data_IF_483134506423
#
_entry.id   IF_483134506423
#
_cell.length_a   1.000
_cell.length_b   1.000
_cell.length_c   1.000
_cell.angle_alpha   90.00
_cell.angle_beta   90.00
_cell.angle_gamma   90.00
#
_symmetry.space_group_name_H-M   'P 1'
#
loop_
_entity.id
_entity.type
_entity.pdbx_description
1 polymer ?
#
# COMPACT_ATOMS: atom_id res chain seq x y z
N UNK A 1 -55.06 -7.44 17.46
CA UNK A 1 -53.66 -6.39 18.43
C UNK A 1 -52.36 -7.89 17.81
N UNK A 2 -52.54 -9.38 18.35
CA UNK A 2 -51.85 -9.93 17.95
C UNK A 2 -51.22 -9.92 16.53
N UNK A 3 -51.74 -9.51 15.48
CA UNK A 3 -51.19 -9.85 14.44
C UNK A 3 -50.13 -8.54 13.95
N UNK A 4 -50.30 -7.10 14.45
CA UNK A 4 -49.53 -6.26 14.01
C UNK A 4 -48.61 -6.48 14.88
N UNK A 5 -48.49 -6.92 16.42
CA UNK A 5 -47.29 -7.11 17.08
C UNK A 5 -45.98 -8.02 16.30
N UNK A 6 -46.79 -9.41 15.94
CA UNK A 6 -45.88 -10.13 15.13
C UNK A 6 -45.02 -8.93 14.12
N UNK A 7 -45.89 -8.23 12.93
CA UNK A 7 -44.95 -7.75 12.27
C UNK A 7 -44.17 -6.83 12.39
N UNK A 8 -44.70 -6.14 13.86
CA UNK A 8 -43.42 -5.07 14.02
C UNK A 8 -42.10 -5.85 14.80
N UNK A 9 -42.51 -6.96 15.18
CA UNK A 9 -41.37 -8.22 15.93
C UNK A 9 -40.40 -8.51 14.70
N UNK A 10 -41.05 -9.14 13.76
CA UNK A 10 -40.30 -9.21 12.60
C UNK A 10 -39.30 -8.39 11.94
N UNK A 11 -39.63 -7.08 12.17
CA UNK A 11 -39.12 -5.81 11.88
C UNK A 11 -37.99 -5.72 12.35
N UNK A 12 -37.93 -5.69 13.39
CA UNK A 12 -37.05 -5.44 14.31
C UNK A 12 -35.80 -6.24 14.84
N UNK A 13 -36.22 -7.49 14.33
CA UNK A 13 -35.69 -8.77 14.59
C UNK A 13 -34.83 -8.83 12.89
N UNK A 14 -35.63 -8.13 11.69
CA UNK A 14 -34.43 -8.46 10.40
C UNK A 14 -33.08 -6.93 10.46
N UNK A 15 -34.35 -6.18 11.37
CA UNK A 15 -33.06 -4.97 11.10
C UNK A 15 -32.07 -4.92 12.66
N UNK A 16 -32.06 -5.88 13.32
CA UNK A 16 -31.04 -6.21 14.21
C UNK A 16 -30.10 -6.80 13.31
N UNK A 17 -31.06 -7.94 12.31
CA UNK A 17 -30.14 -8.85 11.63
C UNK A 17 -28.65 -8.22 10.58
N UNK A 18 -30.02 -6.95 9.77
CA UNK A 18 -29.06 -5.89 8.95
C UNK A 18 -27.95 -5.52 10.03
N UNK A 19 -28.03 -4.93 10.69
CA UNK A 19 -27.20 -4.24 11.58
C UNK A 19 -26.21 -4.84 12.46
N UNK A 20 -26.48 -5.96 12.31
CA UNK A 20 -25.32 -7.44 12.72
C UNK A 20 -24.56 -7.86 11.42
N UNK A 21 -25.11 -7.80 10.60
CA UNK A 21 -24.31 -7.93 9.24
C UNK A 21 -23.35 -7.15 9.04
N UNK A 22 -23.78 -5.54 8.80
CA UNK A 22 -23.24 -4.37 8.95
C UNK A 22 -21.63 -4.34 9.80
N UNK A 23 -22.44 -4.47 10.93
CA UNK A 23 -21.03 -4.49 12.19
C UNK A 23 -20.28 -5.96 11.94
N UNK A 24 -20.44 -7.11 11.47
CA UNK A 24 -19.67 -7.95 11.55
C UNK A 24 -18.65 -8.54 10.22
N UNK A 25 -19.48 -7.34 8.70
CA UNK A 25 -18.27 -7.36 7.68
C UNK A 25 -16.73 -7.35 8.17
N UNK A 26 -15.77 -7.98 8.00
CA UNK A 26 -14.66 -7.90 8.17
C UNK A 26 -13.99 -6.71 7.04
N UNK A 27 -12.78 -6.32 7.29
CA UNK A 27 -12.80 -5.90 5.93
C UNK A 27 -11.72 -7.04 5.62
N UNK A 28 -11.91 -6.78 4.33
CA UNK A 28 -11.44 -7.70 3.30
C UNK A 28 -10.20 -7.05 2.44
N UNK A 29 -8.64 -7.24 3.13
CA UNK A 29 -7.57 -6.40 2.43
C UNK A 29 -6.92 -7.51 1.91
N UNK A 30 -6.54 -6.53 0.53
CA UNK A 30 -5.53 -6.94 -0.40
C UNK A 30 -4.21 -6.06 -0.25
N UNK A 31 -3.05 -6.98 -0.41
CA UNK A 31 -2.02 -6.46 -0.01
C UNK A 31 -0.72 -6.96 -1.04
N UNK A 32 0.03 -5.59 -1.64
CA UNK A 32 0.92 -5.49 -2.60
C UNK A 32 1.81 -4.82 -1.93
N UNK A 33 3.60 -5.32 -2.68
CA UNK A 33 4.67 -4.39 -2.67
C UNK A 33 4.95 -4.27 -4.33
N UNK A 34 4.87 -2.85 -4.46
CA UNK A 34 5.29 -2.68 -6.24
C UNK A 34 6.38 -1.45 -5.97
N UNK A 35 7.70 -1.75 -6.67
CA UNK A 35 8.74 -0.56 -6.72
C UNK A 35 8.21 0.34 -8.03
N UNK A 36 8.59 1.68 -7.06
CA UNK A 36 8.34 2.67 -8.17
C UNK A 36 9.53 3.25 -9.16
N UNK A 37 10.82 2.24 -9.12
CA UNK A 37 11.99 2.62 -10.13
C UNK A 37 11.48 2.11 -11.32
N UNK A 38 11.30 3.09 -11.89
CA UNK A 38 10.50 2.78 -13.25
C UNK A 38 11.61 3.13 -14.72
N UNK A 39 12.29 2.05 -14.39
CA UNK A 39 13.84 1.99 -15.50
C UNK A 39 12.50 1.00 -16.93
N UNK A 40 11.88 -0.20 -16.43
CA UNK A 40 11.47 -0.91 -17.50
C UNK A 40 9.70 -1.45 -16.78
N UNK A 41 8.95 -1.10 -17.18
CA UNK A 41 7.67 -1.17 -16.86
C UNK A 41 6.88 -2.05 -17.30
N UNK A 42 7.30 -3.23 -18.03
CA UNK A 42 6.86 -4.35 -18.49
C UNK A 42 6.59 -4.80 -17.60
N UNK A 43 7.51 -5.46 -16.51
CA UNK A 43 6.97 -6.23 -15.30
C UNK A 43 5.95 -5.31 -14.17
N UNK A 44 5.74 -4.08 -14.67
CA UNK A 44 5.15 -3.06 -13.46
C UNK A 44 3.90 -3.29 -14.12
N UNK A 45 3.35 -3.29 -15.22
CA UNK A 45 2.07 -3.35 -16.24
C UNK A 45 1.64 -5.15 -16.04
N UNK A 46 2.65 -6.24 -16.25
CA UNK A 46 2.32 -7.81 -15.77
C UNK A 46 1.92 -7.75 -14.63
N UNK A 47 2.41 -7.21 -13.45
CA UNK A 47 1.93 -7.33 -12.07
C UNK A 47 0.72 -6.46 -11.60
N UNK A 48 0.48 -5.20 -11.98
CA UNK A 48 -0.92 -4.77 -12.15
C UNK A 48 -2.03 -5.30 -12.62
N UNK A 49 -1.93 -6.12 -14.15
CA UNK A 49 -2.52 -7.10 -14.34
C UNK A 49 -2.84 -8.31 -13.59
N UNK A 50 -1.71 -8.82 -13.15
CA UNK A 50 -2.01 -9.76 -11.96
C UNK A 50 -2.90 -9.66 -10.78
N UNK A 51 -2.67 -8.66 -10.00
CA UNK A 51 -3.65 -8.16 -9.31
C UNK A 51 -4.77 -8.01 -9.47
N UNK A 52 -5.02 -7.23 -10.25
CA UNK A 52 -6.56 -6.43 -11.11
C UNK A 52 -7.08 -8.73 -11.31
N UNK A 53 -6.39 -8.90 -12.16
CA UNK A 53 -6.67 -10.85 -12.51
C UNK A 53 -7.35 -11.79 -11.19
N UNK A 54 -6.11 -11.86 -10.32
CA UNK A 54 -6.21 -12.46 -9.11
C UNK A 54 -7.48 -12.19 -8.15
N UNK A 55 -7.52 -10.94 -8.09
CA UNK A 55 -8.52 -10.48 -7.08
C UNK A 55 -9.10 -9.35 -7.45
N UNK A 56 -9.35 -8.72 -8.59
CA UNK A 56 -10.64 -8.09 -9.04
C UNK A 56 -11.08 -8.13 -10.36
N UNK A 57 -11.33 -9.13 -10.57
CA UNK A 57 -11.97 -9.46 -12.32
C UNK A 57 -12.95 -9.63 -12.41
N UNK A 58 -13.76 -9.02 -11.15
CA UNK A 58 -15.72 -8.88 -11.37
C UNK A 58 -15.70 -7.93 -10.70
N UNK A 59 -14.89 -7.05 -10.02
CA UNK A 59 -15.16 -6.19 -9.24
C UNK A 59 -13.77 -5.10 -8.69
N UNK A 60 -14.28 -4.03 -8.62
CA UNK A 60 -12.84 -3.05 -8.25
C UNK A 60 -12.73 -2.92 -6.72
N UNK A 61 -11.34 -2.84 -6.21
CA UNK A 61 -11.75 -2.80 -4.65
C UNK A 61 -12.45 -1.14 -4.60
N UNK A 62 -12.78 -1.07 -2.75
CA UNK A 62 -13.63 0.22 -2.92
C UNK A 62 -12.72 1.51 -2.60
N UNK A 63 -11.38 0.88 -2.08
CA UNK A 63 -10.05 2.02 -2.41
C UNK A 63 -9.12 1.37 -1.97
N UNK A 64 -7.81 2.38 -2.37
CA UNK A 64 -6.82 1.80 -2.75
C UNK A 64 -6.08 2.71 -1.77
N UNK A 65 -4.89 2.23 -0.89
CA UNK A 65 -4.23 3.13 -0.08
C UNK A 65 -2.55 2.65 -0.83
N UNK A 66 -2.29 3.83 -1.03
CA UNK A 66 -0.73 3.95 -1.80
C UNK A 66 0.22 4.73 -0.70
N UNK A 67 0.75 3.31 -0.22
CA UNK A 67 2.15 4.00 0.96
C UNK A 67 3.06 4.05 0.26
N UNK A 68 4.49 5.42 0.31
CA UNK A 68 5.21 5.36 -0.41
C UNK A 68 6.12 5.86 0.81
N UNK A 69 7.63 6.09 0.46
CA UNK A 69 8.71 6.42 1.59
C UNK A 69 8.34 8.41 1.40
N UNK A 70 9.37 8.97 2.50
CA UNK A 70 9.75 10.53 1.94
C UNK A 70 10.76 10.42 1.79
N UNK A 71 10.93 10.49 0.56
CA UNK A 71 12.10 11.43 -0.03
C UNK A 71 12.70 12.54 0.44
N UNK A 72 11.88 13.49 0.56
CA UNK A 72 12.13 14.61 0.58
C UNK A 72 12.05 15.53 2.04
N UNK A 73 11.42 14.89 2.89
CA UNK A 73 11.24 15.04 4.11
C UNK A 73 11.66 14.92 5.21
N UNK A 74 12.75 14.20 5.02
CA UNK A 74 13.23 12.78 6.52
C UNK A 74 13.13 13.55 7.56
N UNK A 75 13.23 14.71 7.86
CA UNK A 75 12.87 14.97 9.35
C UNK A 75 11.40 14.51 9.81
N UNK A 76 10.75 14.27 9.18
CA UNK A 76 9.39 14.10 9.66
C UNK A 76 9.25 12.38 9.84
N UNK A 77 9.29 12.15 11.29
CA UNK A 77 9.45 10.41 11.79
C UNK A 77 8.13 10.08 11.96
N UNK A 78 7.22 10.36 11.07
CA UNK A 78 5.70 10.09 11.13
C UNK A 78 5.34 9.61 9.71
N UNK A 79 4.39 8.98 9.57
CA UNK A 79 3.44 8.76 8.48
C UNK A 79 2.64 10.04 8.28
N UNK A 80 2.64 10.98 6.94
CA UNK A 80 2.20 11.55 6.81
C UNK A 80 1.16 11.55 5.64
N UNK A 81 0.09 12.06 5.51
CA UNK A 81 -1.25 12.22 4.73
C UNK A 81 -1.35 13.79 4.30
N UNK A 82 -2.58 13.90 3.26
CA UNK A 82 -2.66 15.18 3.03
C UNK A 82 -4.44 15.15 3.16
N UNK A 83 -5.30 16.21 4.18
CA UNK A 83 -6.47 16.53 4.36
C UNK A 83 -7.40 17.09 3.66
N UNK A 84 -6.45 17.63 2.67
CA UNK A 84 -7.67 18.24 1.49
C UNK A 84 -7.57 17.72 0.26
N UNK A 85 -8.57 18.03 -0.43
CA UNK A 85 -8.87 17.09 -1.70
C UNK A 85 -8.14 18.08 -2.77
N UNK A 86 -7.82 17.10 -3.22
CA UNK A 86 -6.52 17.08 -3.95
C UNK A 86 -7.04 17.50 -5.70
N UNK A 87 -6.27 18.48 -5.84
CA UNK A 87 -6.56 19.27 -6.87
C UNK A 87 -4.76 19.56 -7.46
N UNK A 88 -4.91 17.90 -8.36
CA UNK A 88 -3.66 17.50 -8.94
C UNK A 88 -3.01 17.93 -9.98
N UNK A 89 -2.89 19.35 -9.78
CA UNK A 89 -2.30 19.87 -10.93
C UNK A 89 -1.09 19.96 -12.06
N UNK A 90 0.19 18.89 -11.38
CA UNK A 90 0.91 18.19 -11.84
C UNK A 90 1.00 16.91 -11.86
N UNK A 91 -0.11 16.05 -11.64
CA UNK A 91 -0.39 14.96 -12.27
C UNK A 91 -1.30 14.85 -13.45
N UNK A 92 -1.64 16.15 -13.65
CA UNK A 92 -2.94 16.28 -14.12
C UNK A 92 -3.02 16.20 -16.08
N UNK A 93 -1.95 15.56 -16.36
CA UNK A 93 -2.57 15.09 -17.46
C UNK A 93 -3.10 13.69 -17.99
N UNK A 94 -3.23 13.46 -16.80
CA UNK A 94 -3.96 11.81 -17.12
C UNK A 94 -4.42 11.46 -15.95
N UNK A 95 -4.69 11.98 -14.80
CA UNK A 95 -5.27 11.69 -13.30
C UNK A 95 -6.88 12.51 -13.14
N UNK A 96 -8.03 12.03 -12.87
CA UNK A 96 -8.84 12.34 -12.71
C UNK A 96 -8.69 12.82 -10.66
N UNK A 97 -8.47 14.00 -10.53
CA UNK A 97 -8.56 14.46 -9.60
C UNK A 97 -9.65 13.93 -8.70
N UNK A 98 -10.68 13.46 -9.14
CA UNK A 98 -11.69 12.72 -8.37
C UNK A 98 -11.44 11.32 -7.68
N UNK A 99 -10.43 10.97 -8.22
CA UNK A 99 -9.86 9.77 -7.24
C UNK A 99 -9.04 9.76 -6.72
N UNK A 100 -8.50 10.87 -6.18
CA UNK A 100 -7.60 11.20 -4.81
C UNK A 100 -8.72 12.18 -3.67
N UNK A 101 -8.61 10.89 -2.32
CA UNK A 101 -9.48 11.89 -1.20
C UNK A 101 -8.36 11.54 -0.19
N UNK A 102 -8.54 12.54 1.07
CA UNK A 102 -7.78 12.25 1.96
C UNK A 102 -8.25 11.31 2.66
N UNK A 103 -7.47 10.55 3.81
CA UNK A 103 -7.89 9.72 4.74
C UNK A 103 -8.55 10.97 5.81
N UNK A 104 -9.66 10.26 6.72
CA UNK A 104 -10.19 11.04 7.86
C UNK A 104 -9.13 11.47 8.89
N UNK A 105 -9.20 12.82 8.76
CA UNK A 105 -8.16 13.39 9.78
C UNK A 105 -8.20 13.40 11.06
N UNK A 106 -8.17 11.85 11.74
CA UNK A 106 -7.80 12.32 13.67
C UNK A 106 -6.30 12.70 13.39
N UNK A 107 -6.27 14.34 14.31
CA UNK A 107 -4.90 14.66 13.99
C UNK A 107 -4.08 14.41 14.96
N UNK A 108 -4.24 13.02 15.86
CA UNK A 108 -3.21 12.75 16.50
C UNK A 108 -2.48 11.11 16.14
N UNK A 109 -3.21 10.80 14.62
CA UNK A 109 -2.55 9.42 14.40
C UNK A 109 -1.88 10.13 12.85
N UNK A 110 -1.87 10.98 12.01
CA UNK A 110 -1.37 11.71 10.80
C UNK A 110 -0.90 12.86 11.35
N UNK A 111 0.18 13.39 11.15
CA UNK A 111 0.88 14.59 10.65
C UNK A 111 0.48 14.92 9.61
N UNK A 112 -0.49 16.31 9.43
CA UNK A 112 -1.26 16.22 8.57
C UNK A 112 0.27 17.27 8.25
N UNK A 113 0.83 17.13 7.01
CA UNK A 113 1.78 17.63 6.06
C UNK A 113 1.26 18.93 5.47
N UNK A 114 2.14 20.06 4.43
CA UNK A 114 1.20 20.80 3.64
C UNK A 114 1.72 19.62 2.18
N UNK A 115 0.11 20.57 1.24
CA UNK A 115 0.02 19.63 0.18
C UNK A 115 1.34 18.73 -0.25
N UNK A 116 2.22 19.96 -0.86
CA UNK A 116 3.84 19.66 -1.20
C UNK A 116 4.39 17.83 -1.26
N UNK A 117 4.16 18.27 0.39
CA UNK A 117 5.42 16.55 0.39
C UNK A 117 4.58 15.58 -0.22
N UNK A 118 3.06 15.51 0.41
CA UNK A 118 2.92 14.35 -0.75
C UNK A 118 2.78 14.53 -2.17
N UNK A 119 2.46 15.62 -2.62
CA UNK A 119 2.07 16.18 -4.46
C UNK A 119 3.76 15.89 -4.60
N UNK A 120 4.79 15.97 -4.28
CA UNK A 120 6.09 15.74 -4.83
C UNK A 120 6.82 14.52 -4.85
N UNK A 121 5.76 13.38 -3.65
CA UNK A 121 6.56 12.39 -4.08
C UNK A 121 6.28 11.75 -4.95
N UNK A 122 7.64 11.29 -5.69
CA UNK A 122 7.41 10.09 -6.80
C UNK A 122 6.86 9.06 -6.91
N UNK A 123 7.32 8.53 -5.58
CA UNK A 123 6.90 6.77 -5.14
C UNK A 123 5.85 6.81 -5.21
N UNK A 124 4.73 7.97 -4.88
CA UNK A 124 3.05 7.92 -5.32
C UNK A 124 2.63 8.27 -6.70
N UNK A 125 3.76 9.05 -7.72
CA UNK A 125 3.52 10.02 -8.58
C UNK A 125 3.15 8.24 -9.68
N UNK A 126 4.17 7.89 -9.54
CA UNK A 126 4.49 6.87 -10.46
C UNK A 126 3.70 5.36 -10.72
N UNK A 127 2.69 5.19 -9.67
CA UNK A 127 1.59 4.55 -9.74
C UNK A 127 0.36 4.94 -10.70
N UNK A 128 0.16 6.26 -10.72
CA UNK A 128 -1.54 6.40 -10.73
C UNK A 128 -1.92 6.09 -12.56
N UNK A 129 -0.68 5.56 -13.08
CA UNK A 129 -0.93 5.55 -14.63
C UNK A 129 -1.61 3.87 -14.27
N UNK A 130 -0.84 3.22 -13.41
CA UNK A 130 -1.30 1.82 -13.34
C UNK A 130 -2.52 1.79 -12.84
N UNK A 131 -3.02 2.46 -11.47
CA UNK A 131 -3.97 2.27 -10.95
C UNK A 131 -5.13 2.85 -12.00
N UNK A 132 -5.20 4.28 -12.33
CA UNK A 132 -6.04 4.47 -13.59
C UNK A 132 -6.25 3.44 -14.64
N UNK A 133 -5.03 2.38 -15.10
CA UNK A 133 -5.42 1.63 -16.26
C UNK A 133 -6.21 0.34 -15.95
N UNK A 134 -6.25 0.09 -14.19
CA UNK A 134 -6.34 -1.22 -13.72
C UNK A 134 -7.37 -1.12 -13.12
N UNK A 135 -7.43 -0.04 -11.75
CA UNK A 135 -8.21 0.31 -11.27
C UNK A 135 -9.17 1.61 -11.56
N UNK A 136 -9.68 1.54 -12.73
CA UNK A 136 -10.36 3.50 -12.71
C UNK A 136 -11.71 3.62 -11.71
N UNK A 137 -11.99 4.74 -11.39
CA UNK A 137 -12.48 5.14 -10.44
C UNK A 137 -12.60 4.37 -9.36
N UNK A 138 -11.20 4.10 -9.05
CA UNK A 138 -11.50 3.85 -6.97
C UNK A 138 -10.80 5.01 -6.53
N UNK A 139 -10.90 5.43 -5.66
CA UNK A 139 -10.42 6.01 -4.51
C UNK A 139 -9.22 5.59 -3.98
N UNK A 140 -8.08 6.42 -4.29
CA UNK A 140 -6.80 6.15 -3.91
C UNK A 140 -6.27 7.20 -2.33
N UNK A 141 -6.13 6.82 -1.05
CA UNK A 141 -5.36 7.47 0.03
C UNK A 141 -4.19 7.52 -0.36
N UNK A 142 -3.41 8.32 -0.58
CA UNK A 142 -1.59 8.42 -0.65
C UNK A 142 -1.57 8.73 0.86
N UNK A 143 -0.25 8.19 1.22
CA UNK A 143 0.37 7.79 2.27
C UNK A 143 2.00 8.00 2.11
N UNK A 144 2.41 9.10 3.11
CA UNK A 144 4.41 8.95 2.80
C UNK A 144 4.80 8.64 4.25
N UNK A 145 5.55 7.55 4.28
CA UNK A 145 6.30 7.02 5.74
C UNK A 145 7.59 7.34 5.85
N UNK A 146 7.66 7.75 6.70
CA UNK A 146 9.20 7.83 6.68
C UNK A 146 10.15 7.00 7.34
N UNK A 147 11.22 6.38 6.69
CA UNK A 147 11.42 5.03 6.51
C UNK A 147 11.93 4.26 7.89
N UNK A 148 11.77 5.52 9.14
CA UNK A 148 11.91 5.52 10.60
C UNK A 148 10.66 5.24 11.38
N UNK A 149 9.39 5.37 11.16
CA UNK A 149 8.33 5.26 11.73
C UNK A 149 7.68 4.42 11.83
N UNK A 150 8.50 3.19 12.18
CA UNK A 150 7.66 1.53 12.79
C UNK A 150 6.94 2.21 14.26
N UNK A 151 7.37 2.67 15.01
CA UNK A 151 6.72 2.84 16.24
C UNK A 151 5.18 3.37 16.31
N UNK A 152 4.64 3.95 15.32
CA UNK A 152 3.36 4.78 14.80
C UNK A 152 2.65 3.93 13.95
N UNK A 153 3.01 2.18 13.17
CA UNK A 153 2.53 1.65 12.26
C UNK A 153 1.25 1.16 13.07
N UNK A 154 1.19 0.61 14.34
CA UNK A 154 0.03 0.28 14.70
C UNK A 154 -1.25 1.14 14.35
N UNK A 155 -1.34 2.34 14.61
CA UNK A 155 -2.13 3.59 14.26
C UNK A 155 -2.75 3.71 13.22
N UNK A 156 -1.62 3.97 12.22
CA UNK A 156 -1.65 3.47 10.67
C UNK A 156 -2.78 2.83 10.12
N UNK A 157 -2.72 1.09 10.61
CA UNK A 157 -2.79 -0.17 10.60
C UNK A 157 -4.85 0.25 10.98
N UNK A 158 -5.01 0.46 12.32
CA UNK A 158 -6.57 0.95 12.47
C UNK A 158 -7.17 1.33 12.06
N UNK A 159 -6.42 2.92 11.61
CA UNK A 159 -7.38 3.73 10.49
C UNK A 159 -6.92 2.96 8.86
N UNK A 160 -6.40 2.41 8.78
CA UNK A 160 -6.38 1.64 7.11
C UNK A 160 -7.91 1.07 7.15
N UNK A 161 -7.72 -0.05 8.36
CA UNK A 161 -9.09 -0.73 8.83
C UNK A 161 -10.77 -0.16 8.78
N UNK A 162 -10.31 1.13 8.77
CA UNK A 162 -11.82 2.00 8.92
C UNK A 162 -11.90 2.27 8.26
N UNK A 163 -11.58 2.38 6.94
CA UNK A 163 -12.15 3.33 5.94
C UNK A 163 -13.08 2.14 4.84
N UNK A 164 -12.47 1.23 4.76
CA UNK A 164 -13.62 0.17 3.36
C UNK A 164 -13.69 -1.12 3.76
N UNK A 165 -14.44 -1.79 3.14
CA UNK A 165 -14.98 -3.14 3.45
C UNK A 165 -13.45 -4.05 2.75
N UNK A 166 -13.33 -3.70 1.03
CA UNK A 166 -12.54 -4.40 0.28
C UNK A 166 -11.52 -3.32 0.27
N UNK A 167 -10.29 -3.37 0.37
CA UNK A 167 -8.90 -2.62 0.29
C UNK A 167 -7.77 -3.24 -0.19
N UNK A 168 -7.52 -2.33 -1.37
CA UNK A 168 -5.82 -2.79 -1.77
C UNK A 168 -5.00 -1.90 -1.14
N UNK A 169 -4.10 -2.62 -0.50
CA UNK A 169 -3.23 -1.75 0.34
C UNK A 169 -1.74 -1.82 -0.41
N UNK A 170 -1.31 -0.83 -1.21
CA UNK A 170 0.28 -1.11 -2.28
C UNK A 170 1.08 -0.09 -1.38
N UNK A 171 2.23 -0.76 -0.79
CA UNK A 171 3.55 -0.43 -0.66
C UNK A 171 4.76 -0.26 -1.55
N UNK A 172 4.81 1.17 -2.32
CA UNK A 172 5.83 1.49 -3.34
C UNK A 172 7.10 1.49 -2.42
N UNK A 173 7.83 0.99 -2.79
CA UNK A 173 9.08 0.69 -2.29
C UNK A 173 10.46 0.23 -3.40
N UNK A 174 11.47 0.49 -2.93
CA UNK A 174 12.25 -0.20 -3.88
C UNK A 174 13.37 -1.03 -2.88
N UNK A 175 14.27 -1.52 -3.39
CA UNK A 175 14.98 -2.54 -2.40
C UNK A 175 16.59 -1.66 -2.71
N UNK A 176 17.65 -3.20 -2.30
CA UNK A 176 18.89 -2.68 -2.63
C UNK A 176 18.77 -1.31 -3.85
N UNK A 177 20.22 -0.61 -2.84
CA UNK A 177 20.38 0.80 -3.80
C UNK A 177 21.96 0.79 -3.77
N UNK A 178 22.73 1.48 -5.24
CA UNK A 178 24.04 1.75 -4.69
C UNK A 178 24.52 0.79 -4.47
N UNK A 179 24.76 -0.55 -4.56
CA UNK A 179 25.57 -1.69 -4.28
C UNK A 179 25.81 -2.41 -5.33
N UNK A 180 26.95 -3.73 -6.11
CA UNK A 180 27.36 -4.33 -7.00
C UNK A 180 25.82 -5.30 -7.47
N UNK A 181 26.18 -6.28 -7.96
CA UNK A 181 24.45 -6.81 -8.38
C UNK A 181 24.24 -8.01 -7.30
N UNK A 182 25.69 -8.77 -6.99
CA UNK A 182 25.72 -9.59 -6.41
C UNK A 182 25.47 -9.48 -4.80
N UNK A 183 26.07 -8.58 -3.97
CA UNK A 183 25.50 -7.89 -2.84
C UNK A 183 24.01 -7.61 -3.05
N UNK A 184 23.53 -7.00 -4.04
CA UNK A 184 22.27 -6.24 -4.55
C UNK A 184 20.94 -7.85 -4.29
N UNK A 185 21.77 -8.48 -5.19
CA UNK A 185 20.95 -9.94 -4.84
C UNK A 185 21.03 -10.63 -3.66
N UNK A 186 21.82 -10.77 -2.59
CA UNK A 186 22.50 -11.43 -1.55
C UNK A 186 21.02 -10.05 -0.37
N UNK A 187 21.05 -9.16 -0.23
CA UNK A 187 20.32 -8.04 0.55
C UNK A 187 18.77 -8.29 0.00
N UNK A 188 18.42 -8.37 -1.21
CA UNK A 188 17.13 -8.62 -1.85
C UNK A 188 16.31 -10.11 -1.05
N UNK A 189 17.48 -10.88 -1.20
CA UNK A 189 16.82 -12.13 -0.86
C UNK A 189 16.57 -12.55 0.36
N UNK A 190 17.69 -11.48 1.33
CA UNK A 190 17.42 -11.61 2.92
C UNK A 190 15.63 -10.56 2.90
N UNK A 191 15.46 -9.84 2.40
CA UNK A 191 14.62 -8.99 2.62
C UNK A 191 13.26 -9.74 2.07
N UNK A 192 13.15 -10.60 0.91
CA UNK A 192 12.02 -11.56 0.99
C UNK A 192 12.04 -12.42 1.46
N UNK A 193 13.08 -13.23 2.47
CA UNK A 193 13.03 -14.11 3.41
C UNK A 193 12.23 -13.47 4.91
N UNK A 194 12.52 -12.36 4.85
CA UNK A 194 11.63 -11.66 6.57
C UNK A 194 10.52 -11.50 5.62
N UNK A 195 10.14 -10.88 4.13
CA UNK A 195 9.02 -10.46 4.03
C UNK A 195 7.67 -12.33 4.04
N UNK A 196 8.47 -13.01 3.41
CA UNK A 196 7.73 -14.38 3.51
C UNK A 196 7.27 -15.08 4.73
N UNK A 197 8.00 -14.56 5.79
CA UNK A 197 8.28 -15.05 6.93
C UNK A 197 7.41 -14.70 7.67
N UNK A 198 6.66 -15.90 8.95
CA UNK A 198 5.34 -15.63 9.47
C UNK A 198 6.17 -15.32 10.86
N UNK A 199 7.48 -15.15 11.48
CA UNK A 199 8.21 -15.05 12.42
C UNK A 199 9.79 -13.78 12.13
N UNK A 200 9.11 -12.79 12.45
CA UNK A 200 9.80 -11.43 12.72
C UNK A 200 9.80 -10.63 13.95
N UNK A 201 10.69 -9.96 13.61
CA UNK A 201 10.58 -8.63 14.71
C UNK A 201 10.57 -7.55 14.04
N UNK A 202 10.81 -6.02 14.82
CA UNK A 202 10.95 -5.15 14.53
C UNK A 202 12.19 -4.40 14.05
N UNK A 203 13.31 -5.22 14.74
CA UNK A 203 14.80 -4.71 14.45
C UNK A 203 15.16 -5.34 12.90
N UNK A 204 13.98 -6.92 12.57
CA UNK A 204 14.56 -7.78 11.37
C UNK A 204 14.17 -6.44 10.01
N UNK A 205 13.10 -5.81 10.38
CA UNK A 205 12.58 -4.53 9.55
C UNK A 205 13.75 -3.23 9.58
N UNK A 206 14.86 -2.61 10.59
CA UNK A 206 15.34 -2.13 10.17
C UNK A 206 16.87 -2.34 10.04
N UNK A 207 16.97 -3.56 9.47
CA UNK A 207 18.26 -4.52 9.09
C UNK A 207 18.10 -4.50 7.47
N UNK A 208 16.45 -4.24 6.82
CA UNK A 208 16.24 -3.78 5.62
C UNK A 208 17.19 -3.32 4.99
N UNK A 209 17.84 -3.72 3.63
CA UNK A 209 18.49 -2.60 2.57
C UNK A 209 16.79 -2.06 1.90
N UNK A 210 16.56 -1.48 2.17
CA UNK A 210 14.93 -0.66 1.13
C UNK A 210 14.74 0.74 1.91
N UNK A 211 14.45 1.24 0.63
CA UNK A 211 13.98 2.61 0.92
C UNK A 211 13.26 3.18 2.16
N UNK A 212 12.18 1.95 1.98
CA UNK A 212 10.89 2.28 3.22
C UNK A 212 10.53 1.12 4.16
N UNK A 213 11.70 0.42 5.26
CA UNK A 213 11.25 -0.59 6.15
C UNK A 213 10.30 -0.26 6.64
N UNK A 214 9.41 0.82 6.99
CA UNK A 214 8.13 1.09 7.61
C UNK A 214 7.15 0.76 6.87
N UNK A 215 7.43 0.72 5.76
CA UNK A 215 6.19 0.62 4.42
C UNK A 215 6.19 -0.79 4.86
N UNK A 216 7.23 -1.58 4.59
CA UNK A 216 7.43 -2.95 4.55
C UNK A 216 6.50 -3.74 5.96
N UNK A 217 6.83 -3.42 7.13
CA UNK A 217 6.66 -3.61 8.55
C UNK A 217 4.95 -2.91 8.72
N UNK A 218 4.44 -1.68 8.13
CA UNK A 218 2.65 -2.13 7.72
C UNK A 218 2.58 -3.10 7.40
N UNK A 219 2.85 -3.78 5.54
CA UNK A 219 2.57 -4.53 4.94
C UNK A 219 2.41 -6.07 5.55
N UNK A 220 3.62 -6.47 6.16
CA UNK A 220 3.08 -7.47 7.26
C UNK A 220 2.64 -8.27 7.99
N UNK A 221 2.65 -6.38 9.15
CA UNK A 221 1.64 -6.64 10.37
C UNK A 221 0.07 -6.44 9.49
N UNK A 222 -0.28 -5.80 8.66
CA UNK A 222 -1.63 -6.14 7.49
C UNK A 222 -1.92 -7.66 7.31
N UNK A 223 -1.13 -8.41 6.87
CA UNK A 223 -0.89 -9.32 6.22
C UNK A 223 -1.13 -10.71 7.70
N UNK A 224 -0.34 -10.45 8.80
CA UNK A 224 -0.47 -10.98 9.96
C UNK A 224 -2.08 -10.90 10.32
N UNK A 225 -2.90 -9.76 10.35
CA UNK A 225 -3.75 -9.49 10.81
C UNK A 225 -4.74 -10.05 10.31
N UNK A 226 -4.72 -10.17 9.06
CA UNK A 226 -5.58 -10.81 7.78
C UNK A 226 -5.48 -12.15 7.90
N UNK A 227 -4.36 -13.05 8.29
CA UNK A 227 -3.76 -14.14 7.50
C UNK A 227 -3.45 -14.28 6.66
N UNK A 228 -2.51 -13.72 6.34
CA UNK A 228 -2.03 -13.72 5.05
C UNK A 228 -0.71 -13.49 4.85
N UNK A 229 0.28 -14.01 4.07
CA UNK A 229 1.87 -14.30 4.06
C UNK A 229 2.16 -13.88 2.92
N UNK A 230 3.37 -13.12 2.85
CA UNK A 230 3.89 -12.51 1.65
C UNK A 230 4.20 -13.81 0.29
N UNK A 231 3.68 -13.01 -0.68
CA UNK A 231 4.44 -14.07 -1.70
C UNK A 231 5.29 -13.59 -2.90
N UNK A 232 6.26 -14.41 -3.27
CA UNK A 232 7.23 -13.71 -4.06
C UNK A 232 6.74 -13.59 -5.44
N UNK A 233 7.05 -12.39 -6.47
CA UNK A 233 6.36 -13.13 -7.54
C UNK A 233 7.43 -12.72 -8.89
N UNK A 234 8.36 -11.55 -8.74
CA UNK A 234 9.87 -11.20 -9.37
C UNK A 234 10.51 -10.59 -8.76
N UNK A 235 12.00 -10.70 -9.27
CA UNK A 235 12.72 -9.42 -8.73
C UNK A 235 13.55 -9.17 -10.22
N UNK A 236 14.00 -8.08 -10.26
CA UNK A 236 15.44 -7.51 -11.27
C UNK A 236 15.69 -6.38 -10.51
N UNK A 237 17.12 -5.81 -11.43
CA UNK A 237 17.78 -4.78 -10.60
C UNK A 237 18.04 -3.88 -12.11
N UNK A 238 18.39 -2.26 -11.99
CA UNK A 238 19.30 -1.40 -13.19
C UNK A 238 20.38 -2.39 -13.57
N UNK A 239 21.09 -3.03 -12.87
CA UNK A 239 21.97 -3.98 -13.31
C UNK A 239 21.60 -5.35 -14.45
N UNK A 240 20.67 -5.91 -14.06
CA UNK A 240 19.70 -7.33 -14.66
C UNK A 240 19.13 -6.54 -15.99
N UNK A 241 18.40 -5.66 -16.13
CA UNK A 241 17.86 -4.90 -17.12
C UNK A 241 18.64 -4.51 -17.88
N UNK A 242 19.50 -3.51 -17.57
CA UNK A 242 20.89 -3.46 -18.63
C UNK A 242 21.98 -4.52 -19.53
N UNK A 243 21.59 -5.62 -18.47
CA UNK A 243 23.05 -6.41 -18.98
C UNK A 243 24.29 -6.63 -18.41
N UNK A 244 24.17 -5.38 -17.78
CA UNK A 244 25.88 -4.57 -17.20
C UNK A 244 25.85 -4.33 -15.45
N UNK A 245 26.71 -4.70 -15.24
CA UNK A 245 27.05 -3.95 -13.45
C UNK A 245 26.97 -2.55 -13.42
N UNK A 246 25.70 -2.14 -13.18
CA UNK A 246 25.77 -0.53 -12.64
C UNK A 246 26.22 -0.30 -11.67
N UNK A 247 27.17 -1.42 -10.84
CA UNK A 247 27.57 -0.95 -9.34
C UNK A 247 26.98 0.05 -8.71
N UNK A 248 27.68 1.48 -8.48
CA UNK A 248 26.65 2.61 -7.59
C UNK A 248 25.81 3.12 -8.19
N UNK A 249 25.10 3.03 -9.34
CA UNK A 249 23.84 3.37 -9.84
C UNK A 249 22.92 2.13 -9.76
N UNK A 250 23.25 0.79 -9.10
CA UNK A 250 22.19 0.20 -9.34
C UNK A 250 20.98 0.09 -8.20
N UNK A 251 19.82 0.07 -8.53
CA UNK A 251 19.10 -0.09 -7.92
C UNK A 251 18.03 -1.75 -8.05
N UNK A 252 17.16 -1.91 -7.08
CA UNK A 252 16.45 -3.10 -7.23
C UNK A 252 15.27 -2.95 -6.80
N UNK A 253 14.58 -4.16 -7.83
CA UNK A 253 13.00 -4.09 -7.65
C UNK A 253 12.46 -5.25 -7.02
N UNK A 254 11.76 -5.51 -6.12
CA UNK A 254 11.03 -6.73 -5.77
C UNK A 254 9.56 -6.84 -5.68
N UNK A 255 9.29 -7.94 -6.61
CA UNK A 255 7.13 -7.51 -6.32
C UNK A 255 6.77 -8.83 -5.79
N UNK A 256 5.97 -8.10 -5.09
CA UNK A 256 5.31 -9.15 -4.42
C UNK A 256 3.87 -8.95 -3.56
N UNK A 257 2.80 -10.11 -3.25
CA UNK A 257 1.64 -9.74 -3.04
C UNK A 257 1.44 -10.60 -1.95
N UNK A 258 0.49 -10.74 -1.13
CA UNK A 258 0.04 -11.28 0.35
C UNK A 258 -1.49 -12.27 -0.03
N UNK A 259 -1.30 -13.66 0.13
CA UNK A 259 -2.03 -14.51 0.07
C UNK A 259 -2.31 -15.87 1.42
#
# INVERSE_FOLDING_TARGET
MKKKILIVLSFLIALCWAIFFIYTKKTQLHLAIIPHFMIDTAKVDEFYSLLHDKRYSNQNPDAIVLISPNHFYWQNWNISTSCKDWELRYLAEKVDSKMLKNLPCEKDVFKIVWDNTVISEHGLGEHFRWINKYFSWVVVYPMVASPKAMEYTSKQIAEIQKLHWNILVIASVDFTHYLPEDITYEHDQHSIQVLTSMTWTTQDFYNLDVDCPSCLFIMNELGKISGQTGQFWYRDSSSTIVWKDTGEENTSRVFMYYE
#
